data_IF_501366071685
#
_entry.id   IF_501366071685
#
_cell.length_a   1.000
_cell.length_b   1.000
_cell.length_c   1.000
_cell.angle_alpha   90.00
_cell.angle_beta   90.00
_cell.angle_gamma   90.00
#
_symmetry.space_group_name_H-M   'P 1'
#
loop_
_entity.id
_entity.type
_entity.pdbx_description
1 polymer ?
#
# COMPACT_ATOMS: atom_id res chain seq x y z
N UNK A 1 -47.84 13.76 5.60
CA UNK A 1 -47.15 14.87 4.63
C UNK A 1 -45.75 15.33 5.51
N UNK A 2 -44.59 14.80 4.51
CA UNK A 2 -44.46 15.40 3.25
C UNK A 2 -43.21 13.88 2.58
N UNK A 3 -43.50 13.54 1.32
CA UNK A 3 -42.98 12.65 1.08
C UNK A 3 -41.24 12.88 0.78
N UNK A 4 -40.44 11.49 0.81
CA UNK A 4 -39.38 11.34 -0.37
C UNK A 4 -39.10 10.22 -0.60
N UNK A 5 -39.59 10.09 -2.11
CA UNK A 5 -38.96 8.76 -2.90
C UNK A 5 -38.50 7.65 -2.40
N UNK A 6 -39.26 6.47 -2.85
CA UNK A 6 -38.70 5.26 -3.60
C UNK A 6 -37.84 5.58 -4.44
N UNK A 7 -36.82 4.99 -4.83
CA UNK A 7 -35.27 5.33 -5.85
C UNK A 7 -34.91 3.86 -5.62
N UNK A 8 -34.93 2.76 -5.15
CA UNK A 8 -34.31 1.45 -5.16
C UNK A 8 -34.70 1.15 -6.84
N UNK A 9 -32.93 0.91 -7.37
CA UNK A 9 -33.04 0.52 -9.00
C UNK A 9 -32.11 1.54 -9.82
N UNK A 10 -30.95 1.41 -9.93
CA UNK A 10 -30.15 1.82 -11.16
C UNK A 10 -28.61 1.31 -11.00
N UNK A 11 -28.60 0.74 -11.40
CA UNK A 11 -26.90 0.46 -12.53
C UNK A 11 -25.39 0.50 -11.34
N UNK A 12 -25.09 -0.70 -10.79
CA UNK A 12 -24.22 -1.18 -10.47
C UNK A 12 -23.38 -1.14 -11.87
N UNK A 13 -23.36 -0.41 -12.96
CA UNK A 13 -22.72 -0.87 -14.04
C UNK A 13 -21.23 0.34 -14.35
N UNK A 14 -20.22 0.82 -13.70
CA UNK A 14 -18.97 1.17 -13.78
C UNK A 14 -17.85 -0.19 -13.55
N UNK A 15 -18.35 -1.43 -14.66
CA UNK A 15 -16.89 -2.11 -14.64
C UNK A 15 -17.63 -2.63 -15.92
N UNK A 16 -17.21 -2.18 -17.14
CA UNK A 16 -17.22 -2.66 -18.65
C UNK A 16 -16.27 -1.60 -19.19
N UNK A 17 -15.30 -1.02 -18.96
CA UNK A 17 -14.15 -0.42 -19.35
C UNK A 17 -13.61 -1.92 -20.15
N UNK A 18 -13.94 -2.41 -21.50
CA UNK A 18 -13.38 -3.27 -22.35
C UNK A 18 -11.78 -3.50 -21.97
N UNK A 19 -10.95 -4.78 -22.46
CA UNK A 19 -9.54 -4.64 -22.54
C UNK A 19 -9.46 -3.04 -23.72
N UNK A 20 -8.85 -1.63 -24.03
CA UNK A 20 -8.49 -1.01 -24.81
C UNK A 20 -7.41 -1.65 -25.68
N UNK A 21 -8.24 -1.88 -26.63
CA UNK A 21 -7.82 -1.60 -27.96
C UNK A 21 -6.41 -0.92 -27.94
N UNK A 22 -5.32 -1.43 -28.46
CA UNK A 22 -3.91 -0.16 -29.04
C UNK A 22 -4.81 1.25 -29.93
N UNK A 23 -4.16 2.44 -29.02
CA UNK A 23 -5.34 3.41 -30.01
C UNK A 23 -4.25 3.27 -31.80
N UNK A 24 -5.07 3.67 -32.63
CA UNK A 24 -4.17 3.72 -33.62
C UNK A 24 -3.12 4.88 -33.81
N UNK A 25 -3.37 5.93 -33.19
CA UNK A 25 -2.38 6.99 -32.73
C UNK A 25 -1.86 7.47 -31.39
N UNK A 26 -0.74 7.99 -31.30
CA UNK A 26 -0.19 8.77 -29.67
C UNK A 26 -1.62 9.31 -29.39
N UNK A 27 -2.23 10.69 -30.07
CA UNK A 27 -2.96 11.11 -29.38
C UNK A 27 -4.03 10.80 -28.82
N UNK A 28 -4.33 9.89 -29.57
CA UNK A 28 -5.92 8.71 -29.20
C UNK A 28 -5.31 7.99 -27.73
N UNK A 29 -3.64 7.87 -27.60
CA UNK A 29 -3.42 7.00 -26.40
C UNK A 29 -3.78 7.87 -25.60
N UNK A 30 -2.78 9.16 -25.59
CA UNK A 30 -2.79 10.09 -24.37
C UNK A 30 -4.14 10.23 -23.93
N UNK A 31 -5.11 10.58 -24.62
CA UNK A 31 -6.81 10.99 -24.44
C UNK A 31 -7.37 9.79 -23.66
N UNK A 32 -6.91 8.65 -23.79
CA UNK A 32 -7.35 7.49 -23.25
C UNK A 32 -7.08 7.13 -21.88
N UNK A 33 -5.38 7.71 -21.41
CA UNK A 33 -4.57 8.16 -20.68
C UNK A 33 -5.77 8.78 -19.58
N UNK A 34 -5.76 10.38 -20.32
CA UNK A 34 -6.38 11.17 -19.35
C UNK A 34 -7.68 11.11 -18.64
N UNK A 35 -8.31 10.75 -19.89
CA UNK A 35 -9.63 9.56 -19.75
C UNK A 35 -10.05 8.65 -18.13
N UNK A 36 -8.54 7.93 -18.20
CA UNK A 36 -8.35 6.92 -17.39
C UNK A 36 -8.03 7.23 -15.77
N UNK A 37 -7.10 8.32 -16.06
CA UNK A 37 -6.81 9.07 -14.83
C UNK A 37 -8.09 9.66 -13.66
N UNK A 38 -9.25 10.58 -14.94
CA UNK A 38 -10.27 10.55 -14.33
C UNK A 38 -11.27 9.55 -13.87
N UNK A 39 -11.09 8.84 -14.26
CA UNK A 39 -12.43 7.46 -14.01
C UNK A 39 -11.52 6.96 -13.19
N UNK A 40 -10.34 6.72 -12.63
CA UNK A 40 -9.75 6.60 -11.53
C UNK A 40 -10.15 7.40 -10.06
N UNK A 41 -9.84 8.00 -10.33
CA UNK A 41 -10.05 9.33 -9.06
C UNK A 41 -11.69 9.27 -8.91
N UNK A 42 -12.46 8.88 -9.67
CA UNK A 42 -13.90 8.92 -9.92
C UNK A 42 -14.23 7.84 -8.62
N UNK A 43 -13.87 6.45 -9.42
CA UNK A 43 -13.85 5.07 -8.52
C UNK A 43 -12.59 5.01 -7.54
N UNK A 44 -12.64 5.99 -7.08
CA UNK A 44 -12.08 5.97 -5.44
C UNK A 44 -13.05 6.77 -4.70
N UNK A 45 -12.86 8.13 -5.62
CA UNK A 45 -14.28 8.94 -4.59
C UNK A 45 -15.78 8.14 -4.02
N UNK A 46 -16.23 7.07 -5.32
CA UNK A 46 -17.33 6.14 -5.27
C UNK A 46 -16.89 5.23 -4.06
N UNK A 47 -15.87 4.70 -3.78
CA UNK A 47 -15.78 3.88 -3.21
C UNK A 47 -15.30 4.28 -1.43
N UNK A 48 -14.83 5.68 -1.37
CA UNK A 48 -15.01 6.66 -0.04
C UNK A 48 -16.08 6.58 0.34
N UNK A 49 -17.19 7.44 -0.98
CA UNK A 49 -18.66 7.80 0.14
C UNK A 49 -19.36 6.52 0.42
N UNK A 50 -18.86 4.94 -0.03
CA UNK A 50 -19.57 3.97 0.36
C UNK A 50 -19.32 3.75 1.39
N UNK A 51 -17.77 3.77 1.88
CA UNK A 51 -17.52 3.41 3.10
C UNK A 51 -17.85 4.24 4.04
N UNK A 52 -17.91 5.89 4.01
CA UNK A 52 -18.37 6.78 5.44
C UNK A 52 -19.83 6.15 4.64
N UNK A 53 -20.57 6.05 4.02
CA UNK A 53 -22.05 5.87 4.46
C UNK A 53 -21.69 4.73 5.26
N UNK A 54 -21.44 3.26 4.91
CA UNK A 54 -21.35 2.16 5.99
C UNK A 54 -21.05 3.08 7.36
N UNK A 55 -20.13 3.88 7.80
CA UNK A 55 -19.63 4.14 8.63
C UNK A 55 -21.02 5.08 9.36
N UNK A 56 -21.55 6.08 9.03
CA UNK A 56 -22.68 6.35 9.52
C UNK A 56 -24.15 5.21 9.72
N UNK A 57 -24.21 4.49 8.87
CA UNK A 57 -25.39 3.62 8.86
C UNK A 57 -25.01 2.59 10.42
N UNK A 58 -23.88 2.31 10.40
CA UNK A 58 -23.28 1.40 11.60
C UNK A 58 -23.22 2.26 13.29
N UNK A 59 -22.99 3.54 13.10
CA UNK A 59 -23.20 4.61 13.81
C UNK A 59 -24.34 4.48 14.04
N UNK A 60 -25.35 5.09 13.65
CA UNK A 60 -27.14 4.82 14.04
C UNK A 60 -27.66 3.59 14.55
N UNK A 61 -26.77 2.54 13.91
CA UNK A 61 -27.24 1.20 14.37
C UNK A 61 -26.97 0.89 16.18
N UNK A 62 -25.76 1.05 16.24
CA UNK A 62 -25.31 1.46 17.56
C UNK A 62 -25.70 2.50 18.77
N UNK A 63 -25.91 3.54 17.99
CA UNK A 63 -26.87 4.66 18.99
C UNK A 63 -27.68 3.45 19.12
N UNK A 64 -28.94 3.09 18.48
CA UNK A 64 -30.27 2.84 19.21
C UNK A 64 -30.10 1.49 19.41
N UNK A 65 -28.91 0.73 19.98
CA UNK A 65 -28.61 -0.44 20.17
C UNK A 65 -28.28 -0.33 21.44
N UNK A 66 -27.95 0.98 22.32
CA UNK A 66 -27.55 1.72 23.26
C UNK A 66 -25.78 1.41 23.49
N UNK A 67 -25.08 0.47 22.49
CA UNK A 67 -23.63 0.91 22.40
C UNK A 67 -22.29 2.02 22.68
N UNK A 68 -22.70 2.70 23.22
CA UNK A 68 -22.24 4.09 23.27
C UNK A 68 -20.41 3.94 23.20
N UNK A 69 -19.76 3.07 23.75
CA UNK A 69 -18.43 3.13 23.37
C UNK A 69 -17.80 2.40 21.96
N UNK A 70 -18.81 1.73 21.45
CA UNK A 70 -19.27 1.66 19.67
C UNK A 70 -18.94 2.96 19.04
N UNK A 71 -19.98 3.36 19.53
CA UNK A 71 -20.56 4.91 18.46
C UNK A 71 -19.14 5.68 19.00
N UNK A 72 -18.56 5.65 19.97
CA UNK A 72 -17.09 6.91 20.08
C UNK A 72 -16.61 6.17 19.12
N UNK A 73 -15.95 4.75 19.13
CA UNK A 73 -15.07 4.10 18.58
C UNK A 73 -15.31 4.57 17.07
N UNK A 74 -16.40 4.07 16.21
CA UNK A 74 -16.73 4.26 14.87
C UNK A 74 -16.62 5.95 14.37
N UNK A 75 -17.43 6.58 14.96
CA UNK A 75 -17.27 8.09 15.07
C UNK A 75 -15.44 8.55 15.17
N UNK A 76 -14.54 8.11 15.88
CA UNK A 76 -13.49 8.25 15.73
C UNK A 76 -12.58 7.68 14.16
N UNK A 77 -13.28 6.43 14.23
CA UNK A 77 -12.81 5.62 12.90
C UNK A 77 -13.37 6.32 11.48
N UNK A 78 -14.11 7.04 11.69
CA UNK A 78 -14.77 7.82 10.83
C UNK A 78 -13.92 9.14 10.49
N UNK A 79 -13.66 10.09 11.25
CA UNK A 79 -12.85 10.99 11.56
C UNK A 79 -11.19 11.13 11.27
N UNK A 80 -10.52 9.37 11.31
CA UNK A 80 -9.47 8.90 11.03
C UNK A 80 -9.66 8.85 9.01
N UNK A 81 -10.72 8.48 9.18
CA UNK A 81 -11.24 7.85 7.50
C UNK A 81 -10.92 9.18 6.34
N UNK A 82 -11.81 10.86 6.86
CA UNK A 82 -12.01 11.44 6.30
C UNK A 82 -10.96 12.31 6.23
N UNK A 83 -9.34 11.87 7.61
CA UNK A 83 -8.47 12.42 7.63
C UNK A 83 -7.18 11.56 6.47
N UNK A 84 -8.31 10.86 5.73
CA UNK A 84 -7.34 9.91 4.62
C UNK A 84 -6.43 8.67 5.48
N UNK A 85 -7.09 8.48 6.79
CA UNK A 85 -6.65 6.94 7.47
C UNK A 85 -7.34 5.95 7.48
N UNK A 86 -7.18 4.55 8.05
CA UNK A 86 -7.47 4.02 8.30
C UNK A 86 -7.74 3.08 9.82
N UNK A 87 -8.90 2.94 10.56
CA UNK A 87 -8.50 2.81 11.63
C UNK A 87 -9.71 1.66 12.00
N UNK A 88 -9.10 0.01 11.84
CA UNK A 88 -9.99 -0.79 12.32
C UNK A 88 -11.08 -0.96 12.96
N UNK A 89 -12.20 -1.05 12.08
CA UNK A 89 -13.43 -1.37 13.26
C UNK A 89 -13.90 -2.21 12.44
N UNK A 90 -14.24 -3.45 13.79
CA UNK A 90 -14.50 -5.02 13.54
C UNK A 90 -15.79 -5.09 12.97
N UNK A 91 -16.75 -4.04 12.85
CA UNK A 91 -18.36 -4.09 12.15
C UNK A 91 -17.79 -3.59 11.14
N UNK A 92 -16.91 -3.37 10.36
CA UNK A 92 -16.64 -2.51 9.04
C UNK A 92 -15.81 -3.73 8.23
N UNK A 93 -15.44 -4.68 8.64
CA UNK A 93 -14.38 -5.59 8.62
C UNK A 93 -14.73 -5.84 6.68
N UNK A 94 -15.83 -5.98 6.78
CA UNK A 94 -16.27 -6.42 4.86
C UNK A 94 -16.26 -5.11 4.21
N UNK A 95 -16.93 -4.00 4.94
CA UNK A 95 -16.55 -2.83 4.22
C UNK A 95 -15.53 -1.83 3.48
N UNK A 96 -13.99 -2.64 4.32
CA UNK A 96 -12.80 -2.12 4.11
C UNK A 96 -12.24 -3.27 3.37
N UNK A 97 -12.61 -4.32 2.84
CA UNK A 97 -12.37 -4.99 1.93
C UNK A 97 -13.20 -4.79 0.34
N UNK A 98 -14.27 -4.27 0.69
CA UNK A 98 -14.95 -3.65 -0.83
C UNK A 98 -14.34 -2.33 -0.93
N UNK A 99 -13.96 -1.46 -0.24
CA UNK A 99 -13.11 -0.25 -0.35
C UNK A 99 -11.70 -0.69 -0.83
N UNK A 100 -10.78 -1.65 -0.36
CA UNK A 100 -10.28 -2.64 -0.58
C UNK A 100 -9.87 -2.78 -2.02
N UNK A 101 -10.93 -3.42 -2.53
CA UNK A 101 -11.07 -4.31 -3.85
C UNK A 101 -11.55 -3.50 -4.85
N UNK A 102 -12.21 -2.18 -4.69
CA UNK A 102 -12.19 -1.65 -5.98
C UNK A 102 -11.28 -0.59 -5.86
N UNK A 103 -10.84 -0.15 -4.79
CA UNK A 103 -9.11 0.85 -4.85
C UNK A 103 -8.16 -0.41 -5.73
N UNK A 104 -8.19 -0.88 -5.97
CA UNK A 104 -7.10 -2.42 -6.40
C UNK A 104 -7.67 -2.05 -7.96
N UNK A 105 -9.04 -2.54 -8.06
CA UNK A 105 -9.46 -2.51 -9.20
C UNK A 105 -9.09 -1.50 -10.53
N UNK A 106 -9.73 -0.37 -9.41
CA UNK A 106 -9.18 1.26 -10.37
C UNK A 106 -7.78 1.42 -10.52
N UNK A 107 -6.72 0.93 -9.38
CA UNK A 107 -5.45 1.16 -10.01
C UNK A 107 -5.01 -0.09 -10.98
N UNK A 108 -5.71 -0.95 -11.22
CA UNK A 108 -5.86 -2.55 -12.10
C UNK A 108 -5.95 -1.82 -13.55
N UNK A 109 -6.76 -0.87 -13.73
CA UNK A 109 -7.30 -0.73 -15.28
C UNK A 109 -6.90 0.55 -15.43
N UNK A 110 -6.33 1.38 -14.71
CA UNK A 110 -5.18 2.45 -14.84
C UNK A 110 -3.84 2.27 -15.35
N UNK A 111 -3.58 1.14 -14.92
CA UNK A 111 -2.08 0.61 -15.01
C UNK A 111 -2.51 -0.07 -16.58
N UNK A 112 -3.09 -0.89 -16.59
CA UNK A 112 -3.48 -1.12 -17.84
C UNK A 112 -3.83 -0.15 -19.27
N UNK A 113 -4.07 1.01 -18.88
CA UNK A 113 -4.13 1.75 -20.26
C UNK A 113 -3.16 2.66 -20.04
N UNK A 114 -2.11 2.79 -19.33
CA UNK A 114 -0.59 3.20 -19.36
C UNK A 114 -0.26 2.00 -19.75
N UNK A 115 -0.19 0.93 -19.92
CA UNK A 115 0.63 0.13 -20.84
C UNK A 115 0.10 -0.09 -22.25
N UNK A 116 -1.23 0.11 -22.44
CA UNK A 116 -1.43 0.56 -23.76
C UNK A 116 -0.74 1.17 -24.49
N UNK A 117 -0.70 2.89 -23.51
CA UNK A 117 -0.49 4.10 -24.23
C UNK A 117 1.43 3.52 -24.30
N UNK A 118 1.73 2.82 -23.39
CA UNK A 118 3.23 2.93 -23.54
C UNK A 118 3.53 1.93 -25.01
N UNK A 119 3.12 1.15 -24.91
CA UNK A 119 3.47 0.31 -26.14
C UNK A 119 3.06 0.98 -27.53
N UNK A 120 1.99 1.97 -27.01
CA UNK A 120 1.63 2.79 -28.75
C UNK A 120 2.70 3.63 -29.37
N UNK A 121 3.47 4.53 -27.99
CA UNK A 121 4.55 5.21 -27.72
C UNK A 121 5.65 4.61 -28.23
N UNK A 122 5.88 3.48 -27.85
CA UNK A 122 7.59 2.72 -28.19
C UNK A 122 6.86 2.27 -29.72
N UNK A 123 6.05 1.86 -30.22
CA UNK A 123 6.20 1.86 -31.55
C UNK A 123 6.16 2.85 -32.66
N UNK A 124 6.47 4.03 -32.05
CA UNK A 124 5.87 5.37 -32.57
C UNK A 124 7.35 6.05 -31.97
N UNK A 125 8.38 5.55 -31.55
CA UNK A 125 9.27 5.81 -31.37
C UNK A 125 9.55 7.29 -30.09
N UNK A 126 8.31 7.14 -29.54
CA UNK A 126 8.50 8.61 -28.30
C UNK A 126 9.05 8.32 -27.20
N UNK A 127 10.14 8.21 -27.28
CA UNK A 127 11.28 7.86 -25.91
C UNK A 127 10.53 8.45 -24.75
N UNK A 128 10.82 9.91 -24.88
CA UNK A 128 10.17 11.40 -23.80
C UNK A 128 9.08 10.90 -23.57
N UNK A 129 8.02 10.59 -24.02
CA UNK A 129 6.59 10.53 -23.51
C UNK A 129 6.40 9.16 -22.77
N UNK A 130 7.19 8.21 -23.15
CA UNK A 130 7.42 7.17 -22.30
C UNK A 130 7.96 7.18 -21.25
N UNK A 131 9.21 8.02 -20.90
CA UNK A 131 9.80 8.28 -19.76
C UNK A 131 8.53 9.18 -18.65
N UNK A 132 8.04 9.43 -19.14
CA UNK A 132 7.12 10.65 -18.21
C UNK A 132 5.58 9.49 -17.91
N UNK A 133 4.91 8.63 -18.48
CA UNK A 133 4.46 7.77 -18.16
C UNK A 133 4.66 7.21 -17.42
N UNK A 134 5.87 6.58 -17.35
CA UNK A 134 6.65 5.42 -16.43
C UNK A 134 6.72 6.12 -14.90
N UNK A 135 7.13 8.01 -15.36
CA UNK A 135 6.82 7.93 -13.57
C UNK A 135 5.43 8.41 -13.30
N UNK A 136 4.60 8.74 -13.95
CA UNK A 136 3.27 8.70 -13.70
C UNK A 136 3.13 7.34 -12.59
N UNK A 137 3.06 6.40 -13.62
CA UNK A 137 2.97 5.21 -12.83
C UNK A 137 3.57 4.94 -11.51
N UNK A 138 4.54 5.71 -11.30
CA UNK A 138 5.53 5.72 -9.95
C UNK A 138 5.07 6.26 -9.18
N UNK A 139 4.98 7.79 -9.21
CA UNK A 139 4.36 8.91 -8.84
C UNK A 139 2.83 8.27 -8.30
N UNK A 140 2.04 7.52 -8.84
CA UNK A 140 0.85 6.96 -8.13
C UNK A 140 0.91 5.39 -7.47
N UNK A 141 2.00 5.24 -7.76
CA UNK A 141 2.67 3.93 -7.00
C UNK A 141 1.39 2.62 -7.57
N UNK A 142 1.30 2.83 -8.99
CA UNK A 142 -0.09 1.57 -9.44
C UNK A 142 0.41 -0.28 -9.19
N UNK A 143 1.81 0.14 -9.21
CA UNK A 143 2.80 -1.88 -9.09
C UNK A 143 2.84 -1.85 -7.54
N UNK A 144 1.53 -2.01 -6.53
CA UNK A 144 1.62 -2.57 -5.43
C UNK A 144 1.36 -4.07 -5.27
N UNK A 145 1.66 -4.91 -3.95
CA UNK A 145 1.53 -6.15 -3.21
C UNK A 145 1.43 -5.72 -2.26
N UNK A 146 0.20 -6.31 -1.46
CA UNK A 146 -0.44 -6.52 0.02
C UNK A 146 0.71 -7.61 0.69
N UNK A 147 0.94 -6.83 1.44
CA UNK A 147 2.19 -8.08 2.57
C UNK A 147 1.93 -7.62 3.64
N UNK A 148 2.21 -9.02 4.66
CA UNK A 148 2.84 -8.63 6.03
C UNK A 148 3.98 -9.13 5.73
N UNK A 149 4.74 -8.55 7.52
CA UNK A 149 6.49 -8.91 7.16
C UNK A 149 6.68 -9.64 8.58
N UNK A 150 6.74 -11.05 8.34
CA UNK A 150 6.35 -12.08 9.37
C UNK A 150 7.99 -12.45 10.27
N UNK A 151 8.09 -12.42 11.53
CA UNK A 151 9.43 -12.86 11.68
C UNK A 151 9.97 -13.83 11.55
N UNK A 152 10.61 -14.46 10.79
CA UNK A 152 11.38 -15.98 10.19
C UNK A 152 11.42 -16.62 11.14
N UNK A 153 12.50 -16.65 12.52
CA UNK A 153 12.54 -16.64 13.90
C UNK A 153 11.76 -17.40 14.54
N UNK A 154 10.11 -16.83 14.56
CA UNK A 154 8.93 -16.81 15.36
C UNK A 154 8.23 -16.36 14.55
N UNK A 155 7.22 -17.46 13.76
CA UNK A 155 6.00 -16.88 13.17
C UNK A 155 4.44 -16.66 13.67
N UNK A 156 4.97 -16.46 14.56
CA UNK A 156 3.51 -15.83 15.15
C UNK A 156 3.91 -14.35 15.42
N UNK A 157 4.96 -13.93 15.23
CA UNK A 157 5.26 -12.47 15.14
C UNK A 157 5.45 -11.77 13.88
N UNK A 158 4.80 -10.63 13.68
CA UNK A 158 4.58 -9.67 12.74
C UNK A 158 5.24 -8.46 13.21
N UNK A 159 6.02 -7.56 12.24
CA UNK A 159 5.90 -6.02 12.22
C UNK A 159 4.74 -5.65 12.27
N UNK A 160 4.46 -4.51 12.62
CA UNK A 160 3.52 -3.54 12.85
C UNK A 160 3.28 -2.36 13.63
N UNK A 161 3.17 -1.26 13.26
CA UNK A 161 2.87 -0.03 13.99
C UNK A 161 2.18 0.45 14.94
N UNK A 162 2.28 0.93 15.97
CA UNK A 162 1.37 2.50 16.33
C UNK A 162 2.08 3.20 17.19
N UNK A 163 1.79 4.32 17.27
CA UNK A 163 2.09 5.45 17.92
C UNK A 163 3.46 5.72 16.75
N UNK A 164 3.34 6.09 15.56
CA UNK A 164 4.39 6.17 14.38
C UNK A 164 5.16 4.91 14.56
N UNK A 165 5.55 4.18 15.61
CA UNK A 165 6.06 3.49 15.95
C UNK A 165 6.46 2.07 15.23
N UNK A 166 7.17 1.41 14.95
CA UNK A 166 7.19 -0.17 14.66
C UNK A 166 7.97 -1.18 15.59
N UNK A 167 6.85 -2.19 15.78
CA UNK A 167 7.24 -3.12 16.39
C UNK A 167 6.61 -4.80 16.12
N UNK A 168 8.01 -5.90 16.25
CA UNK A 168 7.33 -6.86 15.77
C UNK A 168 6.82 -7.94 17.01
N UNK A 169 5.47 -7.99 16.98
CA UNK A 169 4.75 -8.92 17.54
C UNK A 169 3.58 -9.98 17.53
N UNK A 170 2.41 -10.34 18.23
CA UNK A 170 1.58 -10.91 17.84
C UNK A 170 0.21 -9.88 17.70
N UNK A 171 -0.15 -9.87 16.65
CA UNK A 171 -1.30 -9.39 15.73
C UNK A 171 -2.61 -9.89 15.78
N UNK A 172 -3.17 -8.84 16.60
CA UNK A 172 -4.46 -8.97 17.01
C UNK A 172 -5.16 -9.01 15.93
N UNK A 173 -6.83 -9.14 16.21
CA UNK A 173 -8.02 -9.17 14.93
C UNK A 173 -8.13 -7.62 15.11
N UNK A 174 -8.13 -6.93 15.71
CA UNK A 174 -8.18 -5.28 15.58
C UNK A 174 -7.21 -4.78 14.95
N UNK A 175 -5.93 -5.15 14.93
CA UNK A 175 -4.83 -4.46 14.67
C UNK A 175 -3.90 -4.71 13.53
N UNK A 176 -5.09 -6.25 12.92
CA UNK A 176 -4.53 -6.89 11.26
C UNK A 176 -4.09 -5.30 10.27
N UNK A 177 -5.24 -4.22 10.28
CA UNK A 177 -4.28 -3.56 9.73
C UNK A 177 -3.35 -2.76 9.79
N UNK A 178 -2.81 -2.41 10.94
CA UNK A 178 -1.16 -2.09 11.17
C UNK A 178 -0.35 -2.81 11.13
N UNK A 179 -0.76 -4.30 10.66
CA UNK A 179 0.29 -4.93 10.49
C UNK A 179 0.47 -5.32 9.04
N UNK A 180 -0.27 -4.83 7.71
CA UNK A 180 -0.57 -4.90 6.66
C UNK A 180 0.17 -3.73 6.06
N UNK A 181 1.17 -3.89 4.97
CA UNK A 181 1.38 -2.79 3.93
C UNK A 181 1.00 -3.25 2.83
N UNK A 182 1.37 -2.00 1.75
CA UNK A 182 1.55 -1.85 0.61
C UNK A 182 3.38 -1.95 0.44
N UNK A 183 3.49 -3.06 -0.67
CA UNK A 183 5.07 -3.08 -0.79
C UNK A 183 4.76 -2.45 -2.08
N UNK A 184 5.56 -1.40 -2.01
CA UNK A 184 5.88 -0.52 -3.39
C UNK A 184 6.98 -0.42 -3.93
N UNK A 185 6.74 -0.38 -5.06
CA UNK A 185 8.55 0.08 -6.06
C UNK A 185 9.03 1.12 -5.20
N UNK A 186 10.73 1.51 -4.50
CA UNK A 186 11.24 2.11 -3.56
C UNK A 186 11.47 3.44 -4.10
N UNK A 187 10.93 4.02 -3.16
CA UNK A 187 10.87 5.90 -3.07
C UNK A 187 12.29 6.33 -3.75
N UNK A 188 13.30 5.83 -3.61
CA UNK A 188 14.57 6.28 -4.36
C UNK A 188 15.02 5.68 -5.49
N UNK A 189 15.63 6.62 -6.42
CA UNK A 189 15.87 6.98 -7.53
C UNK A 189 17.42 6.05 -7.72
N UNK A 190 17.85 5.61 -6.29
CA UNK A 190 19.25 5.26 -6.76
C UNK A 190 19.24 3.80 -6.79
N UNK A 191 20.06 3.20 -8.10
CA UNK A 191 20.14 1.92 -8.07
C UNK A 191 18.48 0.82 -9.03
N UNK A 192 17.70 1.55 -9.18
CA UNK A 192 16.38 1.58 -10.17
C UNK A 192 17.02 1.34 -11.08
N UNK A 193 17.17 -0.40 -11.22
CA UNK A 193 17.52 -0.94 -12.90
C UNK A 193 15.86 -0.95 -13.40
N UNK A 194 15.66 0.21 -14.48
CA UNK A 194 14.52 0.21 -14.91
C UNK A 194 13.78 -0.32 -15.90
N UNK A 195 14.06 -1.24 -16.02
CA UNK A 195 13.78 -2.16 -17.36
C UNK A 195 12.25 -3.21 -17.03
N UNK A 196 12.51 -3.88 -16.07
CA UNK A 196 11.59 -4.85 -15.34
C UNK A 196 10.79 -5.34 -14.49
N UNK A 197 10.85 -3.90 -13.40
CA UNK A 197 9.39 -3.97 -12.36
C UNK A 197 8.34 -3.32 -12.96
N UNK A 198 8.02 -2.59 -13.62
CA UNK A 198 6.67 -2.45 -14.18
C UNK A 198 6.08 -3.30 -15.36
N UNK A 199 7.13 -3.78 -15.59
CA UNK A 199 6.06 -5.51 -16.41
C UNK A 199 5.83 -6.54 -16.10
N UNK A 200 6.96 -6.81 -14.57
CA UNK A 200 6.46 -8.32 -14.46
C UNK A 200 5.90 -7.90 -12.58
N UNK A 201 5.89 -6.77 -12.17
CA UNK A 201 5.64 -6.64 -11.35
C UNK A 201 6.69 -6.78 -9.47
N UNK A 202 6.10 -6.39 -8.68
CA UNK A 202 7.04 -6.35 -7.31
C UNK A 202 7.26 -7.74 -6.47
N UNK A 203 8.07 -8.46 -6.90
CA UNK A 203 7.84 -10.09 -6.67
C UNK A 203 8.93 -10.05 -5.26
N UNK A 204 9.06 -9.30 -4.43
CA UNK A 204 10.14 -9.59 -3.31
C UNK A 204 11.48 -10.67 -3.34
N UNK A 205 12.18 -10.22 -4.16
CA UNK A 205 13.28 -10.72 -4.49
C UNK A 205 14.66 -10.55 -4.66
N UNK A 206 15.77 -10.58 -4.27
CA UNK A 206 17.05 -10.22 -3.97
C UNK A 206 17.18 -9.04 -5.05
N UNK A 207 17.83 -8.16 -4.67
CA UNK A 207 18.54 -6.55 -5.56
C UNK A 207 16.99 -5.82 -5.20
N UNK A 208 15.68 -6.14 -5.34
CA UNK A 208 14.87 -5.40 -5.59
C UNK A 208 14.80 -3.94 -4.59
N UNK A 209 14.71 -2.50 -4.95
CA UNK A 209 14.35 -2.02 -3.56
C UNK A 209 12.91 -2.06 -3.86
N UNK A 210 12.61 -1.47 -2.23
CA UNK A 210 11.35 -1.39 -2.06
C UNK A 210 10.86 -0.79 -1.28
N UNK A 211 9.46 0.10 -0.90
CA UNK A 211 9.19 0.73 -0.05
C UNK A 211 7.82 -0.01 0.65
N UNK A 212 7.27 0.51 1.98
CA UNK A 212 6.25 -0.27 2.63
C UNK A 212 5.50 0.76 3.19
N UNK A 213 4.14 1.16 2.40
CA UNK A 213 3.04 1.95 2.73
C UNK A 213 2.08 1.26 3.91
N UNK A 214 2.05 1.94 4.35
CA UNK A 214 1.05 1.37 5.68
C UNK A 214 -0.35 1.44 4.81
N UNK A 215 -1.03 0.20 5.19
CA UNK A 215 -2.48 0.76 4.46
C UNK A 215 -3.60 1.41 4.89
N UNK A 216 -3.13 1.58 6.24
CA UNK A 216 -4.12 2.18 7.32
C UNK A 216 -3.76 3.92 7.49
N UNK A 217 -2.48 4.10 7.13
CA UNK A 217 -2.14 5.78 6.93
C UNK A 217 -1.46 6.00 5.58
N UNK A 218 -2.83 5.74 4.45
CA UNK A 218 -2.38 6.89 3.17
C UNK A 218 -1.52 7.89 3.63
N UNK A 219 -0.75 7.52 2.46
CA UNK A 219 0.64 9.01 2.43
C UNK A 219 1.29 8.23 3.56
N UNK A 220 1.59 7.57 4.14
CA UNK A 220 2.50 6.88 5.52
C UNK A 220 3.35 5.72 4.87
N UNK A 221 5.24 5.91 5.39
CA UNK A 221 5.56 4.69 4.69
C UNK A 221 6.31 3.80 6.17
N UNK A 222 7.21 3.22 5.77
CA UNK A 222 8.13 2.53 7.17
C UNK A 222 9.40 3.06 6.54
N UNK A 223 10.04 4.06 7.36
CA UNK A 223 10.90 5.14 6.78
C UNK A 223 11.85 4.87 8.42
N UNK A 224 13.58 4.98 8.02
CA UNK A 224 14.32 4.48 9.24
C UNK A 224 14.75 6.22 9.57
N UNK A 225 14.67 6.79 10.97
CA UNK A 225 15.57 8.04 11.39
C UNK A 225 16.06 7.49 12.90
N UNK A 226 17.38 8.42 13.61
CA UNK A 226 17.72 8.37 14.53
C UNK A 226 17.99 7.02 15.30
N UNK A 227 18.32 5.70 14.35
CA UNK A 227 18.54 4.16 14.90
C UNK A 227 16.97 3.66 14.75
N UNK A 228 15.86 4.37 14.52
CA UNK A 228 14.83 3.73 14.87
C UNK A 228 13.88 4.10 13.40
N UNK A 229 13.10 2.79 13.54
CA UNK A 229 12.16 2.54 12.17
C UNK A 229 10.92 3.32 12.77
N UNK A 230 10.30 4.08 12.19
CA UNK A 230 9.17 4.92 12.04
C UNK A 230 8.11 5.28 10.86
N UNK A 231 6.86 4.96 11.31
CA UNK A 231 5.62 5.48 10.87
C UNK A 231 5.80 6.42 10.56
N UNK A 232 6.32 7.62 8.61
CA UNK A 232 6.80 8.72 8.76
C UNK A 232 6.02 9.30 7.52
N UNK A 233 5.07 10.36 7.22
CA UNK A 233 4.62 10.91 6.16
C UNK A 233 5.58 11.06 5.09
N UNK A 234 4.85 10.86 3.66
CA UNK A 234 5.55 10.95 2.50
C UNK A 234 6.05 12.56 2.39
N UNK A 235 7.34 12.65 2.03
CA UNK A 235 8.02 13.63 1.87
C UNK A 235 8.54 13.46 0.48
N UNK A 236 8.37 14.95 -0.46
CA UNK A 236 9.34 15.01 -1.51
C UNK A 236 10.89 14.77 -1.51
N UNK A 237 11.51 15.23 -0.46
CA UNK A 237 12.48 15.36 -0.13
C UNK A 237 13.70 13.91 -0.32
N UNK A 238 15.00 13.81 -0.86
CA UNK A 238 15.55 12.57 -1.10
C UNK A 238 16.12 12.10 -0.14
N UNK A 239 16.10 13.02 1.12
CA UNK A 239 16.29 12.27 2.44
C UNK A 239 15.14 11.49 2.96
N UNK A 240 14.03 11.87 2.72
CA UNK A 240 13.20 10.90 2.93
C UNK A 240 12.64 9.53 2.36
N UNK A 241 12.68 10.09 1.06
CA UNK A 241 12.51 8.82 -0.06
C UNK A 241 13.85 7.92 -0.11
N UNK A 242 14.98 8.07 0.29
CA UNK A 242 16.29 7.05 0.65
C UNK A 242 16.14 6.46 2.05
N UNK A 243 15.44 7.19 3.30
CA UNK A 243 15.47 6.75 4.48
C UNK A 243 14.10 5.88 4.22
N UNK A 244 13.02 5.55 3.36
CA UNK A 244 11.93 4.95 3.02
C UNK A 244 12.21 3.61 2.17
N UNK A 245 13.36 3.83 1.62
CA UNK A 245 13.70 2.88 0.89
C UNK A 245 14.35 1.23 0.89
N UNK A 246 14.61 0.33 0.97
CA UNK A 246 14.95 -0.96 1.21
C UNK A 246 15.38 -1.81 -0.17
N UNK A 247 16.85 -2.19 0.37
CA UNK A 247 16.80 -2.95 -0.51
C UNK A 247 16.66 -4.77 -0.12
N UNK A 248 16.16 -5.56 -0.72
CA UNK A 248 16.30 -6.88 -0.57
C UNK A 248 17.02 -7.81 -0.51
N UNK A 249 17.54 -8.42 0.25
CA UNK A 249 18.57 -9.70 0.65
C UNK A 249 18.16 -10.62 0.66
N UNK A 250 18.78 -11.89 0.31
CA UNK A 250 18.52 -13.52 1.01
C UNK A 250 18.56 -13.06 2.45
N UNK A 251 17.19 -13.72 3.06
CA UNK A 251 17.27 -13.59 4.72
C UNK A 251 18.88 -14.37 5.37
N UNK A 252 19.46 -14.07 5.92
CA UNK A 252 20.13 -14.38 6.78
C UNK A 252 20.03 -15.64 7.98
N UNK A 253 18.78 -15.73 8.08
CA UNK A 253 18.61 -16.57 9.00
C UNK A 253 18.00 -17.92 8.30
N UNK A 254 17.55 -17.96 6.75
CA UNK A 254 17.24 -18.71 5.95
C UNK A 254 17.15 -18.11 4.55
N UNK A 255 17.80 -18.64 3.86
CA UNK A 255 17.66 -18.35 2.36
C UNK A 255 16.42 -17.94 1.36
N UNK A 256 15.49 -18.59 2.15
CA UNK A 256 14.16 -18.23 1.34
C UNK A 256 13.23 -17.35 1.49
N UNK A 257 13.54 -16.56 2.54
CA UNK A 257 13.15 -15.51 3.51
C UNK A 257 14.11 -14.08 3.19
N UNK A 258 14.15 -13.48 3.52
CA UNK A 258 14.21 -11.81 3.09
C UNK A 258 15.25 -10.78 4.24
N UNK A 259 16.02 -10.05 4.11
CA UNK A 259 16.30 -9.16 4.76
C UNK A 259 16.47 -8.22 3.84
N UNK A 260 16.33 -6.71 4.88
CA UNK A 260 16.09 -5.50 4.01
C UNK A 260 16.84 -4.13 4.60
N UNK A 261 18.17 -3.92 3.43
CA UNK A 261 19.18 -3.19 3.63
C UNK A 261 18.40 -1.99 3.60
N UNK A 262 18.54 -0.62 4.44
CA UNK A 262 18.62 0.75 3.81
C UNK A 262 19.44 1.24 3.27
N UNK A 263 18.88 1.90 2.00
CA UNK A 263 20.01 1.97 0.42
C UNK A 263 20.69 2.97 0.69
N UNK A 264 20.54 3.96 1.89
CA UNK A 264 21.67 4.97 1.91
C UNK A 264 22.61 5.15 3.53
N UNK A 265 22.72 3.55 4.11
CA UNK A 265 23.13 2.81 5.21
C UNK A 265 23.71 1.44 5.17
N UNK A 266 24.95 1.58 3.85
CA UNK A 266 25.31 0.50 3.56
C UNK A 266 25.61 -0.81 4.43
N UNK A 267 25.36 -1.69 4.71
CA UNK A 267 25.48 -2.68 5.71
C UNK A 267 24.75 -2.47 6.76
N UNK A 268 23.22 -1.61 6.83
CA UNK A 268 22.20 -1.56 7.90
C UNK A 268 21.21 -2.39 7.59
N UNK A 269 20.80 -3.10 8.27
CA UNK A 269 19.59 -3.66 8.22
C UNK A 269 18.88 -3.93 8.95
N UNK A 270 16.95 -3.81 8.87
CA UNK A 270 15.99 -3.46 9.61
C UNK A 270 16.33 -5.00 10.52
N UNK A 271 16.04 -4.55 11.43
CA UNK A 271 16.20 -5.59 12.53
C UNK A 271 14.77 -5.35 13.90
N UNK A 272 14.48 -6.47 14.43
CA UNK A 272 13.59 -6.53 15.66
C UNK A 272 14.89 -6.26 16.88
N UNK A 273 14.58 -5.64 17.88
CA UNK A 273 15.39 -5.76 19.60
C UNK A 273 14.64 -7.07 20.45
N UNK A 274 15.79 -6.87 21.25
CA UNK A 274 14.96 -7.54 22.35
C UNK A 274 13.74 -7.44 23.03
N UNK A 275 13.25 -5.91 23.13
CA UNK A 275 11.85 -5.60 23.41
C UNK A 275 11.04 -5.32 22.16
N UNK A 276 10.93 -6.04 21.06
CA UNK A 276 10.24 -5.74 19.77
C UNK A 276 10.03 -5.07 19.29
N UNK A 277 10.93 -4.13 19.69
CA UNK A 277 11.44 -2.30 18.45
C UNK A 277 12.20 -2.44 17.61
N UNK A 278 11.60 -2.14 16.76
CA UNK A 278 12.43 -2.14 15.18
C UNK A 278 13.47 -1.25 15.13
N UNK A 279 14.72 -1.66 14.47
CA UNK A 279 16.10 -0.58 14.28
C UNK A 279 16.66 -1.10 12.92
N UNK A 280 17.40 0.32 12.56
CA UNK A 280 18.39 0.00 11.93
C UNK A 280 19.85 -0.68 12.54
N UNK A 281 20.40 -1.87 12.32
CA UNK A 281 21.27 -2.46 12.77
C UNK A 281 22.11 -2.41 12.05
N UNK A 282 23.78 -1.85 11.79
CA UNK A 282 24.92 -2.64 11.06
C UNK A 282 25.10 -3.93 11.22
N UNK A 283 25.19 -5.05 9.99
CA UNK A 283 25.31 -6.48 10.02
C UNK A 283 26.17 -7.04 11.20
N UNK A 284 26.36 -8.06 11.86
CA UNK A 284 27.05 -8.78 12.55
C UNK A 284 26.84 -10.68 11.71
N UNK A 285 27.88 -11.43 12.26
CA UNK A 285 28.12 -12.87 12.20
C UNK A 285 27.27 -12.91 12.85
N UNK A 286 26.59 -12.67 13.69
CA UNK A 286 25.79 -13.54 14.64
C UNK A 286 24.43 -14.10 14.25
N UNK A 287 24.40 -15.35 15.28
CA UNK A 287 23.30 -16.14 15.16
C UNK A 287 21.49 -15.01 15.86
N UNK A 288 22.24 -14.10 16.31
CA UNK A 288 20.96 -13.07 16.67
C UNK A 288 20.54 -12.37 15.58
N UNK A 289 21.44 -11.87 15.72
CA UNK A 289 21.66 -10.76 13.90
C UNK A 289 20.68 -11.14 13.14
N UNK A 290 21.16 -12.29 12.86
CA UNK A 290 20.69 -13.49 11.33
C UNK A 290 19.09 -13.72 11.73
N UNK A 291 18.15 -14.01 12.90
CA UNK A 291 17.39 -14.16 13.55
C UNK A 291 16.31 -12.76 13.54
N UNK A 292 17.14 -11.93 14.34
CA UNK A 292 16.46 -10.45 14.08
C UNK A 292 16.08 -9.94 13.11
N UNK A 293 17.47 -9.80 11.67
CA UNK A 293 16.70 -9.28 10.98
C UNK A 293 16.39 -10.03 9.52
N UNK A 294 15.41 -10.90 10.16
CA UNK A 294 15.44 -11.83 8.93
C UNK A 294 14.02 -12.16 9.03
N UNK A 295 12.96 -11.84 7.47
CA UNK A 295 11.73 -11.78 7.60
C UNK A 295 11.25 -12.51 6.49
N UNK A 296 9.94 -12.55 6.55
CA UNK A 296 9.19 -13.73 5.52
C UNK A 296 8.09 -12.89 4.92
N UNK A 297 8.35 -12.39 3.72
CA UNK A 297 7.01 -11.45 2.75
C UNK A 297 6.06 -12.66 2.83
N UNK A 298 4.96 -12.28 3.80
CA UNK A 298 3.40 -13.01 4.19
C UNK A 298 2.49 -12.44 3.65
N UNK A 299 1.90 -13.37 3.33
CA UNK A 299 -0.10 -12.74 2.67
C UNK A 299 -0.19 -12.11 3.60
N UNK A 300 -1.45 -10.50 3.88
CA UNK A 300 -1.26 -10.05 4.48
C UNK A 300 -2.26 -10.19 5.62
N UNK A 301 -2.07 -9.95 6.70
CA UNK A 301 -2.48 -9.87 7.90
C UNK A 301 -4.19 -9.58 7.93
N UNK A 302 -4.62 -8.70 6.91
CA UNK A 302 -6.14 -7.73 6.74
C UNK A 302 -5.78 -7.65 5.15
N UNK A 303 -6.86 -8.97 4.42
CA UNK A 303 -6.51 -8.87 2.64
C UNK A 303 -7.40 -8.19 2.29
N UNK A 304 -7.08 -7.08 1.74
CA UNK A 304 -7.83 -5.97 1.21
C UNK A 304 -8.50 -6.32 -0.21
N UNK A 305 -7.22 -6.74 -0.47
CA UNK A 305 -7.44 -7.31 -2.27
C UNK A 305 -6.71 -8.56 -1.95
#
# INVERSE_FOLDING_TARGET
MTQRLVGLTLICSILAAGPAYPADDVDDALAAVDAAEADFEAAIDVAKERLVDAYQQEIVKQTESAKLENVTRLATGLQYFEAEGLLMDPELEEHYKLYGKATRAAKDALLETYRAATATLAASDRLDEIQEVQQKIRDRELVSKLVSLQLTSKTTLHLMHADLKFSVQEVQKHQRLNATFEMVIGLSTDGIVRESIAESGIQGRPSEIVSFRAVNAPNHYLAHGNNELRLQAYSQEDAFRQNASFRIHKGFFRPSAVSFEAVNFPDHFVTMSDGGFVRLQKRQSTAEFSRAATFTIARPKFPMW
#
